data_IF_894415076970
#
_entry.id   IF_894415076970
#
_cell.length_a   1.000
_cell.length_b   1.000
_cell.length_c   1.000
_cell.angle_alpha   90.00
_cell.angle_beta   90.00
_cell.angle_gamma   90.00
#
_symmetry.space_group_name_H-M   'P 1'
#
loop_
_entity.id
_entity.type
_entity.pdbx_description
1 polymer ?
#
# COMPACT_ATOMS: atom_id res chain seq x y z
N UNK A 1 -27.09 -15.79 -13.73
CA UNK A 1 -27.14 -15.30 -12.01
C UNK A 1 -26.22 -15.86 -11.57
N UNK A 2 -24.96 -15.47 -12.17
CA UNK A 2 -23.77 -15.49 -10.93
C UNK A 2 -22.88 -14.43 -11.08
N UNK A 3 -23.90 -13.18 -10.16
CA UNK A 3 -23.12 -11.70 -10.10
C UNK A 3 -22.43 -11.15 -8.94
N UNK A 4 -22.39 -12.55 -8.30
CA UNK A 4 -20.74 -12.76 -6.81
C UNK A 4 -20.00 -12.62 -6.85
N UNK A 5 -19.40 -12.17 -7.09
CA UNK A 5 -17.54 -13.20 -7.03
C UNK A 5 -16.65 -12.63 -5.45
N UNK A 6 -16.26 -13.54 -4.71
CA UNK A 6 -14.99 -13.58 -3.42
C UNK A 6 -14.19 -12.69 -4.36
N UNK A 7 -13.52 -11.61 -3.64
CA UNK A 7 -11.98 -11.48 -4.33
C UNK A 7 -10.85 -11.40 -3.16
N UNK A 8 -10.39 -12.36 -3.35
CA UNK A 8 -8.53 -11.85 -2.77
C UNK A 8 -7.69 -11.04 -3.44
N UNK A 9 -7.38 -9.94 -2.64
CA UNK A 9 -6.32 -9.40 -3.20
C UNK A 9 -5.15 -9.70 -2.36
N UNK A 10 -3.93 -10.03 -3.49
CA UNK A 10 -2.08 -10.61 -3.13
C UNK A 10 -1.81 -8.95 -3.05
N UNK A 11 -0.70 -8.98 -1.73
CA UNK A 11 0.14 -7.46 -1.77
C UNK A 11 1.72 -8.15 -1.86
N UNK A 12 2.66 -7.38 -2.12
CA UNK A 12 3.72 -7.42 -1.99
C UNK A 12 4.18 -6.38 -0.75
N UNK A 13 4.65 -7.11 0.32
CA UNK A 13 5.35 -5.66 1.12
C UNK A 13 6.34 -6.15 1.20
N UNK A 14 8.03 -5.33 2.11
CA UNK A 14 8.90 -5.47 2.63
C UNK A 14 8.80 -6.75 3.56
N UNK A 15 9.66 -7.32 4.12
CA UNK A 15 9.14 -8.63 5.20
C UNK A 15 10.41 -7.57 6.14
N UNK A 16 10.89 -6.64 6.24
CA UNK A 16 11.07 -5.25 7.14
C UNK A 16 9.63 -4.69 7.79
N UNK A 17 9.57 -4.85 6.90
CA UNK A 17 7.54 -3.39 7.43
C UNK A 17 7.11 -4.71 8.13
N UNK A 18 6.87 -6.12 8.14
CA UNK A 18 6.17 -6.65 9.03
C UNK A 18 6.82 -6.80 10.33
N UNK A 19 8.48 -7.37 10.20
CA UNK A 19 9.45 -7.36 11.34
C UNK A 19 9.40 -6.38 12.39
N UNK A 20 9.29 -4.90 11.67
CA UNK A 20 9.51 -3.77 12.68
C UNK A 20 8.18 -3.24 12.73
N UNK A 21 7.17 -3.92 12.32
CA UNK A 21 5.54 -3.28 12.04
C UNK A 21 5.60 -1.46 12.14
N UNK A 22 6.44 -1.60 10.96
CA UNK A 22 6.46 -0.48 10.00
C UNK A 22 5.60 0.42 9.31
N UNK A 23 4.21 0.87 10.31
CA UNK A 23 3.06 1.18 9.43
C UNK A 23 2.77 1.68 8.34
N UNK A 24 3.65 2.24 7.73
CA UNK A 24 3.88 3.32 6.75
C UNK A 24 4.09 3.22 6.05
N UNK A 25 4.78 2.40 5.69
CA UNK A 25 5.58 1.50 4.76
C UNK A 25 4.30 1.10 3.38
N UNK A 26 4.68 1.33 2.02
CA UNK A 26 3.82 1.04 0.99
C UNK A 26 3.69 -0.43 0.93
N UNK A 27 2.51 -0.96 0.50
CA UNK A 27 2.14 -2.41 -0.19
C UNK A 27 1.50 -1.86 -1.52
N UNK A 28 2.42 -3.06 -2.13
CA UNK A 28 1.87 -2.75 -3.81
C UNK A 28 1.00 -4.21 -4.03
N UNK A 29 -0.15 -3.95 -4.76
CA UNK A 29 -1.13 -4.68 -5.16
C UNK A 29 -0.90 -5.30 -6.06
N UNK A 30 -0.53 -6.49 -6.71
CA UNK A 30 0.27 -7.34 -7.48
C UNK A 30 -1.06 -8.19 -8.00
N UNK A 31 -2.11 -8.74 -7.46
CA UNK A 31 -3.12 -9.63 -8.28
C UNK A 31 -4.09 -9.26 -7.38
N UNK A 32 -5.27 -9.83 -8.21
CA UNK A 32 -6.47 -10.22 -7.40
C UNK A 32 -7.06 -11.07 -8.22
N UNK A 33 -7.89 -12.03 -7.47
CA UNK A 33 -8.28 -13.19 -7.65
C UNK A 33 -9.45 -13.08 -7.27
N UNK A 34 -10.43 -13.49 -8.35
CA UNK A 34 -11.77 -13.67 -8.21
C UNK A 34 -12.17 -15.32 -8.50
N UNK A 35 -13.34 -15.13 -7.05
CA UNK A 35 -13.43 -16.79 -7.35
C UNK A 35 -15.34 -16.85 -7.08
N UNK A 36 -15.74 -17.56 -7.96
CA UNK A 36 -17.05 -17.54 -7.73
C UNK A 36 -18.37 -18.38 -7.30
N UNK A 37 -19.33 -18.87 -6.49
CA UNK A 37 -19.93 -19.86 -6.14
C UNK A 37 -19.89 -21.04 -6.73
N UNK A 38 -19.47 -21.43 -7.85
CA UNK A 38 -18.75 -22.80 -8.79
C UNK A 38 -17.42 -23.06 -8.68
N UNK A 39 -17.00 -22.14 -7.75
CA UNK A 39 -15.01 -21.99 -7.86
C UNK A 39 -14.10 -22.02 -8.89
N UNK A 40 -15.07 -21.69 -9.62
CA UNK A 40 -14.27 -21.10 -11.26
C UNK A 40 -14.07 -19.62 -10.92
N UNK A 41 -12.68 -19.54 -11.81
CA UNK A 41 -11.99 -17.86 -11.34
C UNK A 41 -11.29 -16.98 -12.57
N UNK A 42 -10.75 -16.38 -12.30
CA UNK A 42 -10.07 -15.18 -13.28
C UNK A 42 -9.31 -14.69 -12.23
N UNK A 43 -8.45 -14.38 -12.65
CA UNK A 43 -7.55 -13.31 -12.01
C UNK A 43 -6.89 -12.00 -12.76
N UNK A 44 -6.54 -10.99 -11.90
CA UNK A 44 -5.88 -9.70 -12.82
C UNK A 44 -4.43 -9.74 -11.86
N UNK A 45 -3.52 -9.80 -12.92
CA UNK A 45 -2.53 -9.26 -12.47
C UNK A 45 -1.63 -8.71 -13.97
N UNK A 46 -0.43 -8.20 -13.32
CA UNK A 46 0.43 -7.65 -14.85
C UNK A 46 1.50 -8.76 -15.41
N UNK A 47 1.54 -10.05 -14.75
CA UNK A 47 2.48 -11.25 -15.23
C UNK A 47 1.49 -11.66 -16.49
N UNK A 48 2.24 -12.44 -17.13
CA UNK A 48 1.69 -12.87 -18.93
C UNK A 48 0.71 -14.27 -18.45
N UNK A 49 0.96 -14.47 -16.88
CA UNK A 49 -0.03 -15.25 -16.38
C UNK A 49 -1.61 -14.32 -16.79
N UNK A 50 -1.38 -13.60 -16.11
CA UNK A 50 -2.90 -12.54 -16.60
C UNK A 50 -3.71 -12.97 -18.09
N UNK A 51 -3.05 -13.52 -18.90
CA UNK A 51 -3.53 -13.95 -20.00
C UNK A 51 -4.45 -14.86 -20.15
N UNK A 52 -3.40 -15.69 -19.65
CA UNK A 52 -4.05 -17.33 -18.99
C UNK A 52 -5.07 -17.47 -18.57
N UNK A 53 -5.61 -16.82 -17.33
CA UNK A 53 -6.32 -16.51 -16.73
C UNK A 53 -7.29 -15.33 -16.66
N UNK A 54 -7.38 -14.38 -17.62
CA UNK A 54 -8.34 -13.12 -17.74
C UNK A 54 -9.69 -13.44 -17.74
N UNK A 55 -10.30 -14.90 -17.98
CA UNK A 55 -11.93 -15.14 -18.02
C UNK A 55 -11.82 -16.03 -17.05
N UNK A 56 -13.13 -16.27 -16.51
CA UNK A 56 -13.72 -17.30 -15.84
C UNK A 56 -13.01 -18.66 -16.11
N UNK A 57 -12.31 -19.39 -15.52
CA UNK A 57 -11.99 -21.36 -15.85
C UNK A 57 -13.31 -21.83 -16.13
N UNK A 58 -12.93 -22.58 -17.04
CA UNK A 58 -13.99 -23.45 -17.86
C UNK A 58 -14.13 -24.51 -16.70
N UNK A 59 -13.20 -24.93 -16.19
CA UNK A 59 -13.32 -26.00 -14.61
C UNK A 59 -13.19 -25.43 -13.11
N UNK A 60 -13.72 -25.99 -12.22
CA UNK A 60 -13.42 -25.10 -10.58
C UNK A 60 -11.74 -25.41 -10.58
N UNK A 61 -11.24 -24.52 -9.91
CA UNK A 61 -10.16 -24.39 -9.03
C UNK A 61 -9.63 -25.78 -8.64
N UNK A 62 -8.26 -26.03 -9.32
CA UNK A 62 -7.71 -27.30 -8.65
C UNK A 62 -6.54 -26.87 -8.06
N UNK A 63 -5.84 -27.57 -6.94
CA UNK A 63 -4.37 -27.92 -6.65
C UNK A 63 -3.88 -27.49 -7.55
N UNK A 64 -3.52 -27.73 -8.37
CA UNK A 64 -2.39 -27.64 -9.87
C UNK A 64 -2.21 -25.76 -10.09
N UNK A 65 -3.08 -25.91 -10.43
CA UNK A 65 -3.53 -24.23 -10.96
C UNK A 65 -2.74 -23.43 -9.78
N UNK A 66 -3.26 -23.89 -8.48
CA UNK A 66 -3.22 -22.53 -7.18
C UNK A 66 -1.49 -22.66 -7.07
N UNK A 67 -1.06 -24.11 -7.20
CA UNK A 67 0.35 -23.71 -6.96
C UNK A 67 0.88 -23.16 -8.01
N UNK A 68 0.77 -23.63 -9.11
CA UNK A 68 1.33 -22.89 -10.57
C UNK A 68 1.17 -21.06 -10.06
N UNK A 69 0.05 -20.64 -9.63
CA UNK A 69 -0.63 -18.94 -9.40
C UNK A 69 0.38 -18.94 -8.28
N UNK A 70 0.67 -19.59 -7.25
CA UNK A 70 1.77 -19.22 -6.35
C UNK A 70 2.48 -18.99 -6.62
N UNK A 71 3.62 -19.81 -7.76
CA UNK A 71 5.26 -19.46 -7.98
C UNK A 71 5.39 -18.76 -8.84
N UNK A 72 3.95 -18.46 -9.99
CA UNK A 72 4.12 -17.38 -10.87
C UNK A 72 4.01 -15.97 -10.13
N UNK A 73 3.58 -15.68 -9.13
CA UNK A 73 3.51 -14.76 -8.13
C UNK A 73 4.67 -14.66 -7.33
N UNK A 74 5.29 -15.56 -6.91
CA UNK A 74 6.38 -15.42 -6.22
C UNK A 74 7.74 -14.67 -7.34
N UNK A 75 7.75 -15.36 -8.59
CA UNK A 75 8.73 -15.11 -9.44
C UNK A 75 8.18 -13.56 -9.90
N UNK A 76 7.43 -13.38 -9.58
CA UNK A 76 6.80 -11.97 -10.29
C UNK A 76 7.32 -11.07 -9.18
N UNK A 77 7.21 -11.42 -8.08
CA UNK A 77 7.55 -10.30 -6.64
C UNK A 77 9.39 -10.27 -6.53
N UNK A 78 9.78 -11.19 -6.65
CA UNK A 78 11.49 -11.28 -6.86
C UNK A 78 11.96 -10.31 -8.28
N UNK A 79 11.32 -11.01 -9.30
CA UNK A 79 11.61 -9.91 -10.48
C UNK A 79 11.52 -8.25 -10.14
N UNK A 80 10.07 -7.98 -9.59
CA UNK A 80 9.64 -7.07 -9.14
C UNK A 80 10.43 -6.29 -8.37
N UNK A 81 10.79 -6.45 -7.05
CA UNK A 81 11.50 -5.84 -6.06
C UNK A 81 13.50 -5.33 -6.93
N UNK A 82 13.65 -5.91 -8.11
CA UNK A 82 14.84 -5.77 -8.79
C UNK A 82 14.32 -4.64 -10.07
N UNK A 83 13.53 -4.24 -9.59
CA UNK A 83 12.84 -3.15 -10.51
C UNK A 83 13.18 -2.02 -9.96
N UNK A 84 14.27 -1.70 -10.15
CA UNK A 84 15.46 -0.92 -9.82
C UNK A 84 14.72 0.28 -10.82
N UNK A 85 14.24 1.63 -10.53
CA UNK A 85 13.59 2.39 -11.32
C UNK A 85 15.46 3.15 -12.38
N UNK A 86 14.91 3.61 -13.85
CA UNK A 86 15.51 3.51 -14.57
C UNK A 86 16.37 4.76 -14.42
N UNK A 87 18.22 4.46 -14.60
CA UNK A 87 18.95 5.27 -14.27
C UNK A 87 18.64 6.62 -14.32
N UNK A 88 18.43 6.93 -16.25
CA UNK A 88 18.32 8.49 -16.10
C UNK A 88 16.93 8.90 -16.01
N UNK A 89 15.68 8.20 -15.20
CA UNK A 89 14.80 8.81 -14.34
C UNK A 89 15.21 9.72 -13.22
N UNK A 90 16.69 8.74 -12.40
CA UNK A 90 16.83 8.59 -10.84
C UNK A 90 18.09 10.12 -10.90
N UNK A 91 18.61 10.57 -11.95
CA UNK A 91 19.41 11.18 -12.38
C UNK A 91 19.68 12.66 -12.05
N UNK A 92 18.26 13.25 -12.55
CA UNK A 92 17.44 14.85 -11.68
C UNK A 92 16.93 14.73 -10.51
N UNK A 93 17.36 14.98 -9.05
CA UNK A 93 16.21 15.18 -8.03
C UNK A 93 16.25 16.60 -7.93
N UNK A 94 15.46 17.79 -7.86
CA UNK A 94 15.76 18.45 -7.20
C UNK A 94 15.60 19.08 -5.74
N UNK A 95 16.41 20.31 -5.17
CA UNK A 95 16.23 20.10 -3.97
C UNK A 95 14.97 20.14 -3.24
N UNK A 96 14.12 20.44 -3.76
CA UNK A 96 12.37 20.19 -3.16
C UNK A 96 11.99 19.20 -3.08
N UNK A 97 12.55 18.08 -4.55
CA UNK A 97 11.88 16.82 -3.97
C UNK A 97 12.96 16.06 -3.12
N UNK A 98 14.25 16.63 -2.66
CA UNK A 98 14.72 15.81 -1.33
C UNK A 98 13.92 16.68 -0.34
N UNK A 99 14.02 17.54 -0.03
CA UNK A 99 12.83 18.19 0.91
C UNK A 99 11.78 17.52 1.19
N UNK A 100 10.74 17.08 0.16
CA UNK A 100 9.59 16.56 0.15
C UNK A 100 9.55 15.03 0.70
N UNK A 101 11.09 14.31 -0.16
CA UNK A 101 11.04 13.24 0.83
C UNK A 101 11.65 13.15 2.30
N UNK A 102 12.00 14.02 2.65
CA UNK A 102 12.37 14.31 3.86
C UNK A 102 11.76 14.44 5.11
N UNK A 103 10.81 15.38 4.59
CA UNK A 103 9.48 16.36 5.27
C UNK A 103 8.08 14.94 5.16
N UNK A 104 8.05 13.90 4.41
CA UNK A 104 7.36 13.35 4.09
C UNK A 104 7.54 12.15 5.13
N UNK A 105 8.71 11.50 5.36
CA UNK A 105 9.73 10.40 5.91
C UNK A 105 9.27 11.24 7.62
N UNK A 106 9.24 12.61 7.99
CA UNK A 106 9.27 13.12 9.16
C UNK A 106 7.82 13.03 9.44
N UNK A 107 6.66 13.79 8.87
CA UNK A 107 5.04 14.28 8.93
C UNK A 107 4.04 13.35 9.97
N UNK A 108 4.94 12.24 10.32
CA UNK A 108 3.81 11.78 11.58
C UNK A 108 4.91 11.80 12.74
N UNK A 109 4.96 12.47 13.59
CA UNK A 109 4.57 12.66 14.78
C UNK A 109 3.98 13.83 15.52
N UNK A 110 2.60 13.82 16.22
CA UNK A 110 1.65 14.79 16.37
C UNK A 110 2.18 15.40 17.09
N UNK A 111 2.09 16.87 17.33
CA UNK A 111 1.81 17.54 18.78
C UNK A 111 0.73 18.68 18.45
N UNK A 112 0.09 18.40 19.55
CA UNK A 112 -1.43 18.81 19.88
C UNK A 112 -1.61 20.48 19.31
N UNK A 113 -3.07 21.04 18.58
CA UNK A 113 -3.42 21.72 18.66
C UNK A 113 -3.23 22.34 19.92
N UNK A 114 -2.68 23.74 20.93
CA UNK A 114 -2.93 23.73 21.87
C UNK A 114 -3.72 24.74 21.42
N UNK A 115 -5.28 24.35 22.35
CA UNK A 115 -6.10 25.71 23.18
C UNK A 115 -6.06 26.88 22.15
N UNK A 116 -7.85 27.00 22.11
CA UNK A 116 -8.55 27.92 22.21
C UNK A 116 -8.97 28.86 23.48
N UNK A 117 -8.34 30.09 23.32
CA UNK A 117 -8.65 30.98 24.67
C UNK A 117 -10.24 31.44 24.37
N UNK A 118 -10.98 30.74 25.44
CA UNK A 118 -12.16 31.74 25.62
C UNK A 118 -12.66 31.71 26.64
N UNK A 119 -12.78 33.32 27.11
CA UNK A 119 -13.35 33.88 28.33
C UNK A 119 -13.05 33.39 29.96
N UNK A 120 -12.66 33.98 30.14
CA UNK A 120 -13.91 35.09 31.78
C UNK A 120 -13.02 35.53 32.56
N UNK A 121 -12.60 36.54 32.86
CA UNK A 121 -13.52 37.54 34.10
C UNK A 121 -12.82 37.42 35.61
N UNK A 122 -11.84 37.77 36.54
CA UNK A 122 -11.66 38.41 37.76
C UNK A 122 -10.26 38.87 38.25
N UNK A 123 -10.27 39.87 39.12
CA UNK A 123 -9.90 40.45 39.79
C UNK A 123 -8.06 40.17 40.30
N UNK A 124 -7.64 40.87 40.50
CA UNK A 124 -7.61 42.31 41.89
C UNK A 124 -5.92 42.76 41.17
N UNK A 125 -6.01 44.49 41.57
CA UNK A 125 -5.04 44.95 42.00
C UNK A 125 -3.82 45.04 42.31
N UNK A 126 -2.73 45.27 41.78
CA UNK A 126 -2.34 46.82 42.45
C UNK A 126 -0.90 47.78 41.75
N UNK A 127 -0.44 48.70 42.44
CA UNK A 127 0.09 50.20 41.51
C UNK A 127 1.53 49.35 41.29
N UNK A 128 2.36 49.66 40.62
CA UNK A 128 3.37 50.69 40.62
C UNK A 128 3.56 52.31 39.98
N UNK A 129 3.49 53.42 40.46
CA UNK A 129 3.94 54.62 40.00
C UNK A 129 5.34 54.73 39.87
N UNK A 130 5.46 55.48 38.96
CA UNK A 130 6.58 56.66 38.78
C UNK A 130 6.95 56.94 37.32
#
# INVERSE_FOLDING_TARGET
MNSFCGIINVYNFLADSYKYNRLTDLGYLIARIFVNREKKFFIETKTQMGYKYMNFSAEPINNEQLQEIVNELIIFVVKFDLFTPPYDSVKQVSVSEMQEKQSSTSLRTGKRLGYAGSAAINSSDEEINL
#
